data_IF_449715852496
#
_entry.id   IF_449715852496
#
_cell.length_a   1.000
_cell.length_b   1.000
_cell.length_c   1.000
_cell.angle_alpha   90.00
_cell.angle_beta   90.00
_cell.angle_gamma   90.00
#
_symmetry.space_group_name_H-M   'P 1'
#
loop_
_entity.id
_entity.type
_entity.pdbx_description
1 polymer ?
#
# COMPACT_ATOMS: atom_id res chain seq x y z
N UNK A 1 -2.59 2.61 3.89
CA UNK A 1 -1.02 2.36 4.89
C UNK A 1 -1.07 0.90 5.36
N UNK A 2 -0.30 0.21 4.92
CA UNK A 2 0.15 -1.21 4.73
C UNK A 2 0.44 -1.89 6.60
N UNK A 3 -0.91 -1.40 7.51
CA UNK A 3 -1.03 -1.83 8.71
C UNK A 3 -2.60 -1.85 8.62
N UNK A 4 -2.68 -3.36 9.54
CA UNK A 4 -3.91 -3.72 9.74
C UNK A 4 -5.06 -3.78 8.58
N UNK A 5 -6.06 -5.07 9.12
CA UNK A 5 -6.92 -5.00 8.49
C UNK A 5 -7.64 -3.70 7.99
N UNK A 6 -8.62 -4.27 6.62
CA UNK A 6 -9.54 -3.08 6.00
C UNK A 6 -10.91 -2.66 6.84
N UNK A 7 -11.14 -1.34 7.47
CA UNK A 7 -11.95 -1.07 8.17
C UNK A 7 -13.56 -0.24 7.22
N UNK A 8 -14.62 0.29 7.24
CA UNK A 8 -15.41 0.68 6.53
C UNK A 8 -14.89 1.87 6.01
N UNK A 9 -13.95 2.73 6.86
CA UNK A 9 -13.39 4.02 6.14
C UNK A 9 -12.67 3.56 4.51
N UNK A 10 -12.18 2.69 4.78
CA UNK A 10 -10.90 1.94 3.93
C UNK A 10 -11.97 1.78 2.92
N UNK A 11 -13.21 0.88 2.70
CA UNK A 11 -14.21 0.79 1.84
C UNK A 11 -14.45 1.65 1.24
N UNK A 12 -15.66 2.75 2.18
CA UNK A 12 -16.09 3.75 1.61
C UNK A 12 -15.12 5.03 0.39
N UNK A 13 -13.67 4.81 1.31
CA UNK A 13 -13.19 5.51 0.03
C UNK A 13 -12.58 4.85 -1.36
N UNK A 14 -12.33 3.66 -1.35
CA UNK A 14 -12.17 2.62 -2.44
C UNK A 14 -13.54 2.61 -3.44
N UNK A 15 -14.59 2.36 -2.78
CA UNK A 15 -15.93 2.45 -3.59
C UNK A 15 -15.62 3.47 -4.05
N UNK A 16 -15.46 5.23 -3.57
CA UNK A 16 -16.09 6.23 -3.96
C UNK A 16 -14.76 6.04 -5.19
N UNK A 17 -14.14 6.15 -5.48
CA UNK A 17 -12.61 6.04 -6.16
C UNK A 17 -13.25 5.04 -7.57
N UNK A 18 -13.52 3.90 -7.28
CA UNK A 18 -14.41 3.08 -8.10
C UNK A 18 -15.30 3.47 -9.04
N UNK A 19 -16.21 3.69 -8.42
CA UNK A 19 -17.81 4.43 -8.96
C UNK A 19 -17.00 5.38 -9.78
N UNK A 20 -16.44 6.66 -9.44
CA UNK A 20 -16.10 7.57 -10.53
C UNK A 20 -14.91 7.10 -11.56
N UNK A 21 -13.94 5.59 -11.49
CA UNK A 21 -13.27 5.29 -12.39
C UNK A 21 -14.37 4.31 -13.35
N UNK A 22 -15.35 3.97 -13.09
CA UNK A 22 -16.10 3.62 -13.53
C UNK A 22 -17.24 3.95 -14.48
N UNK A 23 -17.56 5.29 -13.78
CA UNK A 23 -18.45 6.46 -14.69
C UNK A 23 -17.69 6.69 -15.89
N UNK A 24 -16.16 6.74 -15.40
CA UNK A 24 -15.29 7.58 -17.08
C UNK A 24 -14.98 6.37 -17.46
N UNK A 25 -14.53 5.24 -17.45
CA UNK A 25 -14.46 4.37 -18.19
C UNK A 25 -15.57 3.72 -19.47
N UNK A 26 -17.10 3.95 -18.87
CA UNK A 26 -18.20 4.00 -19.24
C UNK A 26 -18.39 4.96 -20.31
N UNK A 27 -17.83 6.37 -20.12
CA UNK A 27 -18.03 7.73 -21.02
C UNK A 27 -17.30 7.44 -22.00
N UNK A 28 -16.41 6.65 -22.42
CA UNK A 28 -15.05 6.27 -23.35
C UNK A 28 -13.61 6.60 -22.88
N UNK A 29 -13.52 7.75 -21.65
CA UNK A 29 -12.36 8.22 -21.13
C UNK A 29 -11.36 6.88 -20.62
N UNK A 30 -10.02 7.14 -20.82
CA UNK A 30 -9.14 6.27 -20.62
C UNK A 30 -8.55 6.70 -19.03
N UNK A 31 -9.48 5.80 -18.19
CA UNK A 31 -9.51 5.84 -16.69
C UNK A 31 -8.56 4.75 -15.90
N UNK A 32 -7.51 4.79 -15.86
CA UNK A 32 -6.52 3.51 -15.41
C UNK A 32 -6.17 3.70 -13.64
N UNK A 33 -6.61 2.87 -12.99
CA UNK A 33 -6.71 3.20 -11.48
C UNK A 33 -5.41 2.28 -11.05
N UNK A 34 -4.18 2.81 -10.97
CA UNK A 34 -3.36 2.47 -10.00
C UNK A 34 -3.39 1.98 -8.30
N UNK A 35 -3.37 1.09 -7.51
CA UNK A 35 -3.52 1.00 -6.62
C UNK A 35 -2.29 1.34 -5.61
N UNK A 36 -2.13 2.09 -4.82
CA UNK A 36 -0.93 2.90 -4.69
C UNK A 36 -1.00 2.65 -2.76
N UNK A 37 0.24 1.90 -2.07
CA UNK A 37 0.55 1.10 -0.61
C UNK A 37 1.55 2.11 -0.09
N UNK A 38 1.64 3.14 1.12
CA UNK A 38 2.45 3.53 1.95
C UNK A 38 3.12 2.58 2.49
N UNK A 39 4.18 2.28 2.97
CA UNK A 39 4.84 0.97 2.98
C UNK A 39 5.90 1.40 4.47
N UNK A 40 6.27 2.38 4.59
CA UNK A 40 6.42 3.25 5.33
C UNK A 40 6.67 4.22 6.36
N UNK A 41 7.17 3.88 7.73
CA UNK A 41 6.99 4.78 8.90
C UNK A 41 6.83 4.13 10.41
N UNK A 42 6.73 4.68 11.43
CA UNK A 42 6.36 4.61 12.40
C UNK A 42 5.63 3.53 12.94
N UNK A 43 4.33 3.28 12.53
CA UNK A 43 3.36 2.49 12.54
C UNK A 43 4.00 0.82 12.29
N UNK A 44 4.51 0.51 11.77
CA UNK A 44 4.86 -0.61 11.14
C UNK A 44 6.40 -0.93 11.84
N UNK A 45 6.80 -0.01 12.17
CA UNK A 45 8.12 -0.21 13.27
C UNK A 45 7.73 -0.82 14.72
N UNK A 46 6.46 0.08 15.21
CA UNK A 46 6.31 -0.47 16.26
C UNK A 46 5.05 -1.50 16.51
N UNK A 47 4.77 -2.00 15.17
CA UNK A 47 3.91 -3.46 15.27
C UNK A 47 5.18 -4.61 15.64
N UNK A 48 6.43 -4.35 14.41
CA UNK A 48 7.81 -4.80 14.95
C UNK A 48 7.99 -5.17 16.32
N UNK A 49 8.33 -3.68 17.02
CA UNK A 49 8.66 -4.03 18.09
C UNK A 49 7.66 -4.63 18.76
N UNK A 50 6.13 -4.60 19.08
CA UNK A 50 5.49 -5.56 19.62
C UNK A 50 5.53 -7.02 19.74
N UNK A 51 5.87 -7.00 18.29
CA UNK A 51 5.75 -8.37 18.45
C UNK A 51 7.23 -9.01 18.12
N UNK A 52 8.13 -8.25 18.26
CA UNK A 52 9.79 -8.84 18.68
C UNK A 52 10.57 -8.89 19.42
N UNK A 53 9.96 -7.67 20.43
CA UNK A 53 10.35 -6.99 20.99
C UNK A 53 11.32 -6.01 20.86
N UNK A 54 12.24 -5.07 21.65
CA UNK A 54 13.02 -3.42 21.37
C UNK A 54 14.90 -4.48 21.37
N UNK A 55 15.50 -4.14 20.39
CA UNK A 55 16.98 -4.30 20.60
C UNK A 55 17.23 -5.31 19.71
N UNK A 56 16.33 -5.43 18.28
CA UNK A 56 16.25 -6.29 16.73
C UNK A 56 17.53 -5.36 16.04
N UNK A 57 18.37 -6.53 15.57
CA UNK A 57 19.90 -6.09 14.72
C UNK A 57 19.11 -4.87 13.78
N UNK A 58 19.51 -3.81 13.32
CA UNK A 58 19.03 -3.03 12.46
C UNK A 58 18.70 -3.57 10.78
N UNK A 59 19.73 -4.29 10.27
CA UNK A 59 19.99 -5.15 8.83
C UNK A 59 18.11 -6.13 9.02
N UNK A 60 18.08 -7.00 10.23
CA UNK A 60 16.64 -7.85 10.43
C UNK A 60 15.53 -7.39 10.59
N UNK A 61 15.54 -5.92 11.31
CA UNK A 61 14.19 -5.50 12.01
C UNK A 61 13.86 -4.60 10.55
N UNK A 62 14.46 -3.98 9.37
CA UNK A 62 14.06 -3.69 8.24
C UNK A 62 13.40 -4.43 7.39
N UNK A 63 14.17 -6.05 7.75
CA UNK A 63 13.67 -7.45 6.82
C UNK A 63 12.21 -7.80 7.30
N UNK A 64 11.94 -7.28 8.69
CA UNK A 64 10.79 -7.85 8.99
C UNK A 64 9.85 -6.58 8.84
N UNK A 65 9.98 -5.79 9.03
CA UNK A 65 9.45 -4.16 8.65
C UNK A 65 8.62 -4.86 6.89
N UNK A 66 9.77 -4.73 6.50
CA UNK A 66 9.31 -5.46 4.70
C UNK A 66 8.58 -6.36 4.26
N UNK A 67 8.68 -7.63 5.28
CA UNK A 67 7.96 -8.84 4.90
C UNK A 67 6.54 -8.61 5.93
N UNK A 68 6.40 -7.49 6.94
CA UNK A 68 5.08 -7.46 7.43
C UNK A 68 4.25 -6.44 6.51
N UNK A 69 4.88 -5.42 5.96
CA UNK A 69 4.19 -4.60 4.86
C UNK A 69 3.38 -5.16 3.80
N UNK A 70 4.23 -6.40 3.42
CA UNK A 70 3.80 -6.90 2.12
C UNK A 70 2.84 -7.91 2.33
N UNK A 71 2.86 -8.76 3.49
CA UNK A 71 1.79 -9.15 4.21
C UNK A 71 0.23 -8.60 4.28
N UNK A 72 0.19 -7.21 4.89
CA UNK A 72 -0.69 -6.69 4.55
C UNK A 72 -1.16 -6.12 3.68
N UNK A 73 -0.34 -5.90 2.66
CA UNK A 73 -0.64 -5.10 1.02
C UNK A 73 -1.26 -6.87 0.83
N UNK A 74 -0.85 -7.84 0.76
CA UNK A 74 -1.68 -8.67 0.08
C UNK A 74 -3.22 -9.55 1.02
N UNK A 75 -3.12 -8.92 1.77
CA UNK A 75 -4.64 -8.83 2.67
C UNK A 75 -5.72 -8.00 2.15
N UNK A 76 -5.05 -6.46 2.66
CA UNK A 76 -5.55 -5.44 1.67
C UNK A 76 -6.09 -5.63 0.94
N UNK A 77 -5.05 -6.49 -0.14
CA UNK A 77 -5.58 -6.25 -1.52
C UNK A 77 -6.37 -7.47 -1.71
N UNK A 78 -6.41 -8.61 -1.82
CA UNK A 78 -7.39 -9.00 -1.51
C UNK A 78 -8.95 -8.80 -1.03
N UNK A 79 -9.09 -7.98 0.02
CA UNK A 79 -9.93 -7.06 0.39
C UNK A 79 -10.80 -6.18 -0.82
N UNK A 80 -10.27 -5.81 -1.15
CA UNK A 80 -10.28 -5.07 -1.87
C UNK A 80 -10.98 -5.17 -3.72
N UNK A 81 -10.31 -6.35 -3.94
CA UNK A 81 -10.73 -7.29 -5.41
C UNK A 81 -11.82 -7.49 -4.82
N UNK A 82 -12.34 -8.49 -3.38
CA UNK A 82 -13.69 -8.91 -2.99
C UNK A 82 -14.08 -8.02 -3.17
N UNK A 83 -14.65 -6.58 -3.15
CA UNK A 83 -15.41 -5.18 -2.83
C UNK A 83 -15.70 -4.95 -4.31
N UNK A 84 -14.86 -4.98 -5.61
CA UNK A 84 -14.89 -5.05 -7.01
C UNK A 84 -14.31 -3.87 -7.35
N UNK A 85 -13.55 -3.29 -6.86
CA UNK A 85 -12.76 -2.25 -6.82
C UNK A 85 -11.61 -2.92 -8.32
N UNK A 86 -12.03 -1.59 -9.50
CA UNK A 86 -11.64 -1.86 -10.60
C UNK A 86 -10.01 -1.49 -10.07
N UNK A 87 -8.66 -1.65 -10.57
CA UNK A 87 -7.54 -1.31 -10.25
C UNK A 87 -6.61 -1.88 -11.27
N UNK A 88 -5.48 -1.80 -11.29
CA UNK A 88 -4.01 -2.71 -11.84
C UNK A 88 -3.39 -3.24 -10.55
N UNK A 89 -3.76 -4.31 -10.11
CA UNK A 89 -3.38 -5.04 -8.88
C UNK A 89 -2.53 -5.69 -9.22
N UNK A 90 -1.54 -5.92 -10.51
CA UNK A 90 -0.34 -6.73 -10.85
C UNK A 90 0.63 -5.33 -10.49
N UNK A 91 0.40 -4.48 -11.09
CA UNK A 91 1.49 -2.81 -11.18
C UNK A 91 1.09 -2.10 -9.86
N UNK A 92 0.74 -2.87 -8.56
CA UNK A 92 0.21 -1.22 -7.82
C UNK A 92 1.53 -0.43 -7.39
N UNK A 93 1.59 1.04 -6.80
CA UNK A 93 2.76 1.38 -6.59
C UNK A 93 2.63 0.88 -4.84
N UNK A 94 4.13 1.06 -4.78
CA UNK A 94 4.33 0.51 -3.46
C UNK A 94 5.40 1.58 -2.67
N UNK A 95 5.79 2.44 -1.57
CA UNK A 95 7.04 3.61 -1.33
C UNK A 95 8.20 2.57 -1.26
N UNK A 96 7.88 1.34 -0.32
CA UNK A 96 9.20 0.65 -0.75
C UNK A 96 9.99 0.11 -1.93
N UNK A 97 9.06 0.32 -2.77
CA UNK A 97 9.45 -0.29 -4.21
C UNK A 97 10.85 0.47 -4.84
N UNK A 98 12.40 -0.05 -5.36
CA UNK A 98 13.12 -0.06 -6.00
C UNK A 98 13.20 1.89 -6.37
N UNK A 99 12.41 2.32 -7.07
CA UNK A 99 11.64 3.12 -7.83
C UNK A 99 11.60 4.31 -7.17
N UNK A 100 10.54 4.42 -6.50
CA UNK A 100 10.47 4.76 -5.39
C UNK A 100 11.13 5.76 -4.21
N UNK A 101 11.65 4.66 -3.79
CA UNK A 101 13.23 4.87 -3.15
C UNK A 101 14.27 6.13 -3.77
N UNK A 102 14.53 5.54 -4.91
CA UNK A 102 15.59 6.47 -5.93
C UNK A 102 14.60 7.83 -6.33
N UNK A 103 13.53 7.64 -6.40
CA UNK A 103 12.94 9.09 -6.95
C UNK A 103 12.89 9.69 -5.60
N UNK A 104 12.61 9.25 -4.36
CA UNK A 104 12.94 9.81 -2.96
C UNK A 104 14.09 10.62 -3.05
N UNK A 105 15.42 10.12 -3.16
CA UNK A 105 16.62 10.09 -3.04
C UNK A 105 16.73 11.56 -4.26
N UNK A 106 16.21 11.63 -5.23
CA UNK A 106 16.61 12.17 -6.51
C UNK A 106 15.69 13.86 -5.91
N UNK A 107 14.67 13.64 -5.56
CA UNK A 107 14.12 14.90 -5.03
C UNK A 107 14.95 15.54 -3.81
N UNK A 108 15.53 14.76 -3.04
CA UNK A 108 16.56 15.56 -1.46
C UNK A 108 17.75 16.15 -2.64
N UNK A 109 17.92 15.77 -3.05
CA UNK A 109 19.58 15.52 -3.66
C UNK A 109 18.91 17.02 -4.62
N UNK A 110 17.84 17.52 -5.43
CA UNK A 110 18.12 18.78 -5.91
C UNK A 110 17.52 20.10 -5.01
#
# INVERSE_FOLDING_TARGET
YANGDIHIGHAVNKILKDIIVKSKTLAGFDAPYVPGWDCHGLPIEHQIEKLHGKGIEPAKFRSLCREFAGQQIDRQRKDFIRLGVLGDWENPYKTMGFQAEADTIRSLAS
#
